data_IF_992353581558
#
_entry.id   IF_992353581558
#
_cell.length_a   1.000
_cell.length_b   1.000
_cell.length_c   1.000
_cell.angle_alpha   90.00
_cell.angle_beta   90.00
_cell.angle_gamma   90.00
#
_symmetry.space_group_name_H-M   'P 1'
#
loop_
_entity.id
_entity.type
_entity.pdbx_description
1 polymer ?
#
# COMPACT_ATOMS: atom_id res chain seq x y z
N UNK A 1 4.88 4.89 -18.87
CA UNK A 1 5.23 4.19 -20.22
C UNK A 1 3.63 3.45 -20.40
N UNK A 2 3.06 2.97 -19.68
CA UNK A 2 2.04 1.68 -20.14
C UNK A 2 0.51 2.48 -20.01
N UNK A 3 0.52 3.31 -19.45
CA UNK A 3 -0.75 4.04 -18.33
C UNK A 3 -1.19 4.92 -19.54
N UNK A 4 -1.34 4.81 -20.91
CA UNK A 4 -1.43 5.76 -22.33
C UNK A 4 -3.08 5.95 -22.46
N UNK A 5 -2.75 6.92 -22.40
CA UNK A 5 -4.58 7.43 -22.85
C UNK A 5 -4.70 8.72 -23.59
N UNK A 6 -5.95 8.92 -23.68
CA UNK A 6 -6.30 10.02 -25.07
C UNK A 6 -5.95 11.74 -24.02
N UNK A 7 -6.28 11.20 -22.83
CA UNK A 7 -6.23 13.22 -21.77
C UNK A 7 -5.52 12.43 -21.01
N UNK A 8 -4.28 13.60 -21.17
CA UNK A 8 -3.05 14.19 -19.72
C UNK A 8 -3.30 14.23 -18.89
N UNK A 9 -4.21 14.62 -18.31
CA UNK A 9 -4.44 15.10 -17.03
C UNK A 9 -4.93 13.62 -16.14
N UNK A 10 -5.17 12.88 -17.19
CA UNK A 10 -5.40 11.00 -15.92
C UNK A 10 -4.50 10.15 -16.72
N UNK A 11 -3.51 10.75 -17.66
CA UNK A 11 -2.29 9.68 -17.90
C UNK A 11 -1.66 9.60 -17.06
N UNK A 12 -0.45 8.22 -17.22
CA UNK A 12 0.39 7.75 -16.47
C UNK A 12 0.04 7.23 -14.84
N UNK A 13 0.41 8.03 -13.50
CA UNK A 13 -0.08 7.03 -12.32
C UNK A 13 -0.97 8.56 -11.53
N UNK A 14 -1.57 9.54 -12.93
CA UNK A 14 -2.65 10.26 -12.37
C UNK A 14 -4.22 9.59 -12.06
N UNK A 15 -4.38 8.38 -11.52
CA UNK A 15 -5.44 8.12 -10.64
C UNK A 15 -5.86 8.46 -9.06
N UNK A 16 -6.47 7.65 -8.95
CA UNK A 16 -7.26 7.64 -7.54
C UNK A 16 -5.76 7.43 -6.41
N UNK A 17 -5.81 8.31 -5.45
CA UNK A 17 -4.63 8.42 -4.57
C UNK A 17 -4.73 7.26 -3.71
N UNK A 18 -6.28 6.72 -3.44
CA UNK A 18 -6.06 5.28 -2.37
C UNK A 18 -5.93 3.96 -3.23
N UNK A 19 -5.26 4.19 -4.52
CA UNK A 19 -4.64 3.07 -5.67
C UNK A 19 -3.49 3.63 -6.28
N UNK A 20 -2.87 4.92 -6.54
CA UNK A 20 -1.58 4.90 -7.04
C UNK A 20 -0.77 3.84 -6.49
N UNK A 21 -0.62 3.59 -5.17
CA UNK A 21 0.37 2.69 -4.59
C UNK A 21 0.59 1.16 -5.14
N UNK A 22 -0.66 1.07 -5.32
CA UNK A 22 -0.59 -0.47 -5.82
C UNK A 22 0.75 -1.01 -6.58
N UNK A 23 0.80 -0.27 -8.03
CA UNK A 23 1.69 -1.08 -8.65
C UNK A 23 2.61 -1.03 -8.10
N UNK A 24 3.46 0.08 -7.46
CA UNK A 24 4.40 0.14 -6.80
C UNK A 24 5.00 -0.85 -5.79
N UNK A 25 3.81 -1.06 -4.75
CA UNK A 25 3.50 -2.19 -3.64
C UNK A 25 4.20 -3.30 -4.20
N UNK A 26 2.87 -3.60 -5.62
CA UNK A 26 2.82 -5.01 -6.15
C UNK A 26 4.35 -4.99 -6.68
N UNK A 27 4.97 -4.53 -7.12
CA UNK A 27 6.88 -4.45 -8.00
C UNK A 27 7.62 -4.58 -6.83
N UNK A 28 7.16 -4.29 -5.41
CA UNK A 28 7.89 -5.08 -4.08
C UNK A 28 7.85 -6.51 -4.00
N UNK A 29 6.65 -6.72 -3.83
CA UNK A 29 6.46 -8.83 -3.98
C UNK A 29 7.43 -9.35 -4.59
N UNK A 30 7.32 -8.89 -5.87
CA UNK A 30 8.15 -9.49 -7.12
C UNK A 30 10.06 -9.86 -7.02
N UNK A 31 10.40 -8.70 -6.11
CA UNK A 31 11.29 -7.94 -5.85
C UNK A 31 11.74 -9.17 -4.30
N UNK A 32 10.60 -9.64 -3.53
CA UNK A 32 10.68 -10.66 -2.63
C UNK A 32 10.64 -12.29 -3.29
N UNK A 33 10.16 -12.39 -4.33
CA UNK A 33 10.37 -13.89 -4.77
C UNK A 33 11.54 -14.36 -5.48
N UNK A 34 11.88 -15.50 -4.69
CA UNK A 34 12.95 -15.97 -4.73
C UNK A 34 13.32 -16.33 -6.99
N UNK A 35 12.15 -16.86 -7.01
CA UNK A 35 12.10 -17.15 -8.38
C UNK A 35 12.30 -16.08 -9.48
N UNK A 36 11.55 -14.49 -8.91
CA UNK A 36 12.18 -13.77 -9.82
C UNK A 36 13.49 -13.12 -9.39
N UNK A 37 14.05 -12.99 -8.51
CA UNK A 37 15.52 -12.64 -8.07
C UNK A 37 16.61 -13.39 -8.41
N UNK A 38 16.40 -14.83 -8.72
CA UNK A 38 16.87 -15.84 -9.57
C UNK A 38 17.51 -15.25 -10.93
N UNK A 39 16.46 -14.43 -11.83
CA UNK A 39 16.93 -14.17 -12.98
C UNK A 39 18.15 -13.05 -12.82
N UNK A 40 18.34 -12.57 -11.50
CA UNK A 40 19.71 -11.71 -11.52
C UNK A 40 20.76 -12.32 -10.92
N UNK A 41 21.11 -13.67 -10.99
CA UNK A 41 22.12 -14.38 -10.56
C UNK A 41 22.58 -14.95 -11.74
N UNK A 42 23.51 -14.02 -12.47
CA UNK A 42 24.13 -14.68 -13.25
C UNK A 42 25.62 -15.49 -13.11
N UNK A 43 25.85 -15.78 -12.02
CA UNK A 43 27.06 -16.43 -11.63
C UNK A 43 26.77 -17.57 -11.34
N UNK A 44 25.13 -18.15 -11.23
CA UNK A 44 24.75 -19.19 -10.08
C UNK A 44 25.51 -19.58 -8.75
N UNK A 45 26.44 -18.23 -7.79
CA UNK A 45 26.85 -18.65 -6.71
C UNK A 45 26.22 -17.78 -5.58
N UNK A 46 25.08 -17.05 -5.97
CA UNK A 46 23.95 -16.47 -4.85
C UNK A 46 23.84 -17.35 -4.36
N UNK A 47 24.14 -17.27 -3.01
CA UNK A 47 23.86 -17.78 -1.76
C UNK A 47 22.57 -17.06 -1.39
N UNK A 48 21.59 -17.47 -2.36
CA UNK A 48 20.35 -16.25 -1.63
C UNK A 48 18.92 -17.74 -1.45
N UNK A 49 19.75 -18.98 -1.09
CA UNK A 49 18.69 -19.97 -1.22
C UNK A 49 17.84 -19.81 0.33
N UNK A 50 18.38 -19.18 1.39
CA UNK A 50 18.09 -18.94 3.05
C UNK A 50 18.21 -17.44 3.63
N UNK A 51 18.69 -16.79 2.92
CA UNK A 51 18.90 -15.60 3.57
C UNK A 51 17.80 -14.05 3.35
N UNK A 52 17.51 -14.09 2.43
CA UNK A 52 16.20 -13.62 1.93
C UNK A 52 15.27 -13.68 1.57
N UNK A 53 14.62 -14.87 2.41
CA UNK A 53 13.36 -15.19 2.24
C UNK A 53 13.34 -15.18 4.41
N UNK A 54 13.97 -14.91 5.20
CA UNK A 54 14.28 -14.58 6.52
C UNK A 54 14.13 -14.16 7.08
N UNK A 55 14.21 -12.83 7.00
CA UNK A 55 14.79 -11.61 7.40
C UNK A 55 13.14 -11.12 7.94
N UNK A 56 12.46 -11.83 8.66
CA UNK A 56 11.05 -10.96 8.77
C UNK A 56 11.82 -9.58 9.16
N UNK A 57 11.51 -8.62 9.18
CA UNK A 57 12.48 -7.55 9.37
C UNK A 57 11.73 -7.16 10.88
N UNK A 58 12.32 -6.97 12.41
CA UNK A 58 11.89 -7.30 13.44
C UNK A 58 10.96 -6.05 14.03
N UNK A 59 11.28 -4.58 13.26
CA UNK A 59 10.58 -3.52 13.33
C UNK A 59 9.44 -3.60 12.13
N UNK A 60 9.20 -4.90 11.69
CA UNK A 60 8.05 -4.43 10.34
C UNK A 60 6.64 -4.40 11.55
N UNK A 61 6.37 -4.86 12.47
CA UNK A 61 5.09 -4.09 12.58
C UNK A 61 5.29 -3.03 14.01
N UNK A 62 6.30 -2.36 14.32
CA UNK A 62 6.44 -0.66 14.45
C UNK A 62 6.04 0.17 13.24
N UNK A 63 7.05 -0.03 12.12
CA UNK A 63 6.58 0.41 10.52
C UNK A 63 5.07 0.66 10.95
N UNK A 64 4.68 -0.55 10.54
CA UNK A 64 2.81 -0.55 10.44
C UNK A 64 2.18 0.22 11.06
N UNK A 65 2.42 -0.12 12.28
CA UNK A 65 1.79 0.72 13.42
C UNK A 65 2.02 2.32 13.52
N UNK A 66 3.58 2.80 13.23
CA UNK A 66 3.70 3.86 12.85
C UNK A 66 3.21 4.72 11.32
N UNK A 67 2.92 3.57 10.36
CA UNK A 67 1.85 4.25 9.40
C UNK A 67 0.15 4.66 9.52
N UNK A 68 0.41 3.45 10.67
CA UNK A 68 -1.40 3.28 11.04
C UNK A 68 -1.97 5.15 11.85
N UNK A 69 -1.13 5.68 12.85
CA UNK A 69 -0.89 6.76 13.53
C UNK A 69 -0.45 7.78 12.45
N UNK A 70 -0.10 7.99 11.72
CA UNK A 70 0.49 8.76 10.79
C UNK A 70 -1.00 9.13 9.85
N UNK A 71 -1.51 8.08 9.53
CA UNK A 71 -2.81 7.92 8.79
C UNK A 71 -3.96 8.69 10.02
N UNK A 72 -3.79 8.03 10.88
CA UNK A 72 -5.20 9.04 12.05
C UNK A 72 -4.43 10.64 12.19
N UNK A 73 -3.84 10.72 12.03
CA UNK A 73 -3.44 12.25 12.64
C UNK A 73 -3.40 12.47 11.25
N UNK A 74 -3.28 12.50 10.10
CA UNK A 74 -3.65 13.07 8.60
C UNK A 74 -5.42 13.53 8.67
N UNK A 75 -5.73 12.33 9.04
CA UNK A 75 -7.36 12.31 9.54
C UNK A 75 -8.10 13.34 10.18
N UNK A 76 -7.10 13.77 12.23
CA UNK A 76 -7.33 14.66 12.16
C UNK A 76 -6.87 16.05 11.72
N UNK A 77 -6.09 16.22 11.03
CA UNK A 77 -6.18 17.58 10.29
C UNK A 77 -5.94 17.55 9.13
N UNK A 78 -7.36 17.14 8.84
CA UNK A 78 -8.19 17.05 7.72
C UNK A 78 -9.72 17.10 7.82
N UNK A 79 -9.74 17.03 9.48
CA UNK A 79 -11.46 17.19 10.10
C UNK A 79 -11.62 18.64 10.58
N UNK A 80 -12.83 18.43 10.36
CA UNK A 80 -14.16 19.97 10.79
C UNK A 80 -12.92 20.29 11.98
N UNK A 81 -12.52 19.73 12.76
CA UNK A 81 -12.04 20.35 14.19
C UNK A 81 -10.78 21.58 13.92
N UNK A 82 -9.98 21.47 12.92
CA UNK A 82 -9.02 22.34 12.20
C UNK A 82 -10.03 23.56 12.03
N UNK A 83 -11.00 24.25 12.08
CA UNK A 83 -11.48 25.57 11.99
C UNK A 83 -11.83 25.82 13.61
N UNK A 84 -11.83 25.11 14.68
CA UNK A 84 -12.00 25.62 15.38
C UNK A 84 -10.87 26.69 16.46
N UNK A 85 -11.06 27.88 16.97
CA UNK A 85 -10.21 28.85 17.18
C UNK A 85 -9.10 28.01 18.39
N UNK A 86 -9.36 27.15 19.27
CA UNK A 86 -8.54 26.36 20.09
C UNK A 86 -7.46 25.21 19.02
N UNK A 87 -8.02 25.03 17.46
CA UNK A 87 -6.90 24.05 17.38
C UNK A 87 -5.44 23.90 17.59
N UNK A 88 -4.68 23.14 17.91
CA UNK A 88 -3.58 23.08 18.54
C UNK A 88 -3.18 21.75 17.81
N UNK A 89 -2.11 21.57 16.19
CA UNK A 89 -1.67 20.39 15.77
C UNK A 89 -1.30 19.61 16.19
N UNK A 90 0.25 20.51 16.64
CA UNK A 90 0.93 19.93 17.76
C UNK A 90 0.72 18.99 19.11
N UNK A 91 -0.53 19.91 19.83
CA UNK A 91 -1.58 19.47 20.67
C UNK A 91 -1.76 18.16 20.50
N UNK A 92 -2.47 18.00 19.21
CA UNK A 92 -3.12 16.75 18.73
C UNK A 92 -2.28 15.57 18.47
N UNK A 93 -1.03 15.90 17.46
CA UNK A 93 -0.30 14.80 17.76
C UNK A 93 0.28 14.28 19.09
N UNK A 94 0.51 15.25 19.99
CA UNK A 94 1.03 15.29 21.31
C UNK A 94 0.25 14.31 21.85
N UNK A 95 -1.53 14.45 21.93
CA UNK A 95 -2.68 13.31 22.24
C UNK A 95 -2.28 12.03 21.70
N UNK A 96 -2.46 12.15 20.44
CA UNK A 96 -2.47 10.22 19.90
C UNK A 96 -1.62 9.86 20.18
N UNK A 97 -0.23 10.44 19.84
CA UNK A 97 0.99 9.63 20.40
C UNK A 97 1.21 9.05 22.06
N UNK A 98 0.77 9.80 22.79
CA UNK A 98 0.50 9.66 24.33
C UNK A 98 -0.58 8.20 24.54
N UNK A 99 -1.66 8.28 24.01
CA UNK A 99 -2.90 7.72 24.02
C UNK A 99 -2.51 6.31 23.09
N UNK A 100 -2.11 6.37 22.20
CA UNK A 100 -1.82 5.35 21.08
C UNK A 100 -0.66 5.05 20.42
N UNK A 101 0.26 5.94 20.82
CA UNK A 101 1.82 5.73 20.14
C UNK A 101 2.76 4.67 21.31
N UNK A 102 3.49 4.00 20.50
CA UNK A 102 4.51 2.65 21.01
C UNK A 102 5.51 3.74 21.73
N UNK A 103 5.73 4.94 21.27
CA UNK A 103 6.49 5.77 21.96
C UNK A 103 5.66 7.22 22.40
N UNK A 104 6.15 7.29 23.65
CA UNK A 104 5.19 9.14 23.96
C UNK A 104 5.48 10.22 22.81
N UNK A 105 4.94 11.13 23.06
CA UNK A 105 5.50 12.45 22.44
C UNK A 105 6.60 13.05 22.92
N UNK A 106 7.88 13.36 21.87
CA UNK A 106 8.71 14.09 22.50
C UNK A 106 8.22 15.29 22.43
N UNK A 107 8.61 16.07 23.89
CA UNK A 107 8.33 17.44 24.16
C UNK A 107 9.15 18.64 23.35
N UNK A 108 8.53 19.74 22.85
CA UNK A 108 9.48 21.04 22.29
C UNK A 108 9.92 20.52 20.68
N UNK A 109 9.31 19.57 19.92
CA UNK A 109 8.80 18.91 18.27
C UNK A 109 7.90 19.26 17.79
N UNK A 110 7.92 19.98 16.71
CA UNK A 110 6.75 19.52 15.71
C UNK A 110 7.00 19.12 14.59
N UNK A 111 6.46 17.67 14.59
CA UNK A 111 7.02 16.49 13.58
C UNK A 111 6.01 16.80 12.42
N UNK A 112 4.59 17.52 12.61
CA UNK A 112 4.25 17.83 11.30
C UNK A 112 4.62 18.77 10.34
N UNK A 113 5.47 19.46 10.61
CA UNK A 113 6.32 20.53 9.74
C UNK A 113 6.96 19.72 9.03
N UNK A 114 7.49 18.41 9.47
CA UNK A 114 8.02 17.17 8.19
C UNK A 114 7.18 16.55 7.47
N UNK A 115 6.27 16.38 7.68
CA UNK A 115 5.28 15.74 7.61
C UNK A 115 4.94 15.84 6.11
N UNK A 116 6.03 15.72 4.64
CA UNK A 116 4.99 16.77 3.74
C UNK A 116 4.21 16.09 2.69
N UNK A 117 3.90 14.79 3.02
CA UNK A 117 2.37 14.22 2.24
C UNK A 117 1.22 15.14 3.09
N UNK A 118 0.86 15.77 4.25
CA UNK A 118 0.03 16.69 4.32
C UNK A 118 -0.41 17.18 3.30
N UNK A 119 0.04 17.92 1.90
CA UNK A 119 0.04 18.34 1.26
C UNK A 119 -0.69 17.76 -0.01
N UNK A 120 0.33 17.04 -0.51
CA UNK A 120 0.14 16.53 -1.84
C UNK A 120 -0.78 14.86 -1.67
N UNK A 121 -0.80 14.24 -0.74
CA UNK A 121 -1.71 13.29 0.23
C UNK A 121 -2.40 13.83 1.26
N UNK A 122 -3.00 14.76 1.40
CA UNK A 122 -4.28 15.42 2.31
C UNK A 122 -5.32 14.27 2.16
N UNK A 123 -5.97 14.04 3.80
CA UNK A 123 -6.52 13.33 4.08
C UNK A 123 -6.52 11.59 3.45
N UNK A 124 -5.48 11.36 3.01
CA UNK A 124 -5.58 10.17 1.94
C UNK A 124 -4.05 9.50 2.14
N UNK A 125 -3.35 9.98 3.48
CA UNK A 125 -2.39 9.19 3.97
C UNK A 125 -2.42 7.91 4.04
N UNK A 126 -3.92 7.33 4.67
CA UNK A 126 -4.10 5.83 4.88
C UNK A 126 -3.60 4.96 3.21
N UNK A 127 -4.35 5.61 2.41
CA UNK A 127 -3.81 4.69 0.82
C UNK A 127 -2.69 4.03 0.95
N UNK A 128 -1.48 4.29 2.00
CA UNK A 128 -0.35 3.67 1.71
C UNK A 128 -0.83 2.07 2.08
N UNK A 129 -1.33 2.53 3.33
CA UNK A 129 -1.98 0.40 4.20
C UNK A 129 -3.08 -0.32 3.06
N UNK A 130 -3.72 1.12 2.80
CA UNK A 130 -4.52 0.24 1.90
C UNK A 130 -4.69 -0.21 0.41
N UNK A 131 -3.37 0.11 -0.15
CA UNK A 131 -3.15 -0.33 -0.82
C UNK A 131 -2.08 -1.37 -0.83
N UNK A 132 -1.34 -1.65 0.25
CA UNK A 132 -0.62 -2.59 0.58
C UNK A 132 -1.71 -3.75 1.06
N UNK A 133 -2.77 -3.79 1.75
CA UNK A 133 -3.41 -5.06 1.56
C UNK A 133 -4.29 -5.57 0.13
N UNK A 134 -4.45 -4.54 -0.71
CA UNK A 134 -5.16 -4.70 -1.97
C UNK A 134 -3.82 -5.24 -2.81
N UNK A 135 -2.45 -5.05 -2.75
CA UNK A 135 -1.17 -5.07 -3.50
C UNK A 135 -0.93 -6.75 -2.75
N UNK A 136 -1.41 -6.84 -1.38
CA UNK A 136 -0.49 -8.20 -1.18
C UNK A 136 -1.77 -9.62 -1.27
N UNK A 137 -3.06 -8.79 -1.75
CA UNK A 137 -4.22 -9.50 -1.97
C UNK A 137 -4.04 -10.28 -3.61
N UNK A 138 -3.74 -9.11 -4.54
CA UNK A 138 -3.20 -9.16 -5.75
C UNK A 138 -1.90 -10.49 -5.96
N UNK A 139 -0.76 -10.30 -5.12
CA UNK A 139 0.04 -10.75 -5.12
C UNK A 139 -0.19 -11.99 -4.86
N UNK A 140 -0.82 -12.78 -3.94
CA UNK A 140 -1.26 -13.88 -3.29
C UNK A 140 -2.01 -14.71 -3.95
N UNK A 141 -2.91 -13.96 -4.81
CA UNK A 141 -4.37 -14.69 -5.82
C UNK A 141 -3.73 -14.88 -6.92
N UNK A 142 -2.76 -14.37 -7.39
CA UNK A 142 -2.68 -13.95 -9.12
C UNK A 142 -1.37 -13.86 -9.28
N UNK A 143 -0.38 -14.14 -8.71
CA UNK A 143 1.34 -13.85 -9.24
C UNK A 143 2.15 -15.00 -8.06
N UNK A 144 2.23 -15.39 -6.68
CA UNK A 144 2.59 -16.11 -5.91
C UNK A 144 2.81 -17.25 -6.36
N UNK A 145 2.24 -18.11 -7.39
CA UNK A 145 1.95 -19.28 -7.93
C UNK A 145 3.00 -19.23 -9.12
N UNK A 146 3.32 -18.50 -9.89
CA UNK A 146 4.07 -18.10 -11.15
C UNK A 146 4.16 -17.08 -11.31
N UNK A 147 5.05 -16.45 -10.77
CA UNK A 147 5.01 -14.70 -10.67
C UNK A 147 5.61 -14.35 -12.50
N UNK A 148 6.16 -15.50 -12.83
CA UNK A 148 6.81 -15.25 -14.22
C UNK A 148 5.99 -15.19 -15.21
N UNK A 149 4.89 -15.59 -14.81
CA UNK A 149 3.52 -16.04 -15.60
C UNK A 149 3.11 -14.71 -16.92
N UNK A 150 3.65 -15.15 -18.26
CA UNK A 150 3.53 -14.21 -19.21
C UNK A 150 1.67 -13.62 -19.25
N UNK A 151 0.52 -14.53 -19.14
CA UNK A 151 -0.18 -14.30 -19.65
C UNK A 151 -0.81 -13.35 -18.39
N UNK A 152 -0.82 -13.95 -17.25
CA UNK A 152 -1.10 -12.66 -15.88
C UNK A 152 -0.34 -11.26 -15.88
N UNK A 153 0.52 -11.47 -16.42
CA UNK A 153 1.60 -9.89 -17.03
C UNK A 153 0.73 -9.40 -17.90
N UNK A 154 0.27 -9.99 -19.05
CA UNK A 154 -0.41 -8.86 -19.77
C UNK A 154 -2.04 -8.90 -19.48
N UNK A 155 -2.24 -9.73 -18.41
CA UNK A 155 -3.84 -9.20 -18.37
C UNK A 155 -3.54 -8.03 -17.12
N UNK A 156 -2.86 -8.22 -15.56
CA UNK A 156 -2.51 -6.93 -15.55
C UNK A 156 -1.75 -5.55 -15.95
N UNK A 157 -1.20 -5.73 -17.17
CA UNK A 157 -0.83 -4.52 -18.44
C UNK A 157 -2.58 -4.34 -18.38
N UNK A 158 -3.46 -4.85 -19.54
CA UNK A 158 -3.95 -4.87 -19.79
C UNK A 158 -5.50 -4.21 -18.94
N UNK A 159 -5.71 -4.76 -18.19
CA UNK A 159 -6.73 -4.49 -17.06
C UNK A 159 -6.04 -3.57 -16.15
N UNK A 160 -5.05 -2.97 -15.35
CA UNK A 160 -4.96 -2.53 -14.71
C UNK A 160 -3.62 -1.00 -15.33
N UNK A 161 -3.20 -1.77 -15.36
CA UNK A 161 -1.59 -0.48 -16.14
C UNK A 161 -1.79 0.60 -16.94
N UNK A 162 -2.60 -0.42 -18.02
CA UNK A 162 -2.73 0.57 -19.18
C UNK A 162 -3.71 1.82 -19.00
N UNK A 163 -4.58 2.17 -18.26
CA UNK A 163 -5.78 3.19 -17.96
C UNK A 163 -5.09 4.11 -17.68
N UNK A 164 -4.01 4.41 -16.87
CA UNK A 164 -3.94 5.65 -15.97
C UNK A 164 -5.00 5.86 -14.76
N UNK A 165 -5.78 7.02 -14.86
CA UNK A 165 -6.40 7.62 -13.97
C UNK A 165 -7.65 7.27 -14.84
N UNK A 166 -8.05 6.95 -16.21
CA UNK A 166 -8.75 7.14 -17.14
C UNK A 166 -10.01 5.65 -16.74
N UNK A 167 -9.88 4.53 -15.70
CA UNK A 167 -10.91 3.76 -15.18
C UNK A 167 -10.89 3.90 -13.78
N UNK A 168 -11.89 3.17 -13.19
CA UNK A 168 -12.32 3.28 -12.26
C UNK A 168 -11.66 2.34 -11.48
N UNK A 169 -10.93 2.11 -10.41
CA UNK A 169 -9.63 1.56 -9.74
C UNK A 169 -10.54 0.05 -8.99
N UNK A 170 -11.31 0.36 -8.37
CA UNK A 170 -12.28 -0.90 -8.07
C UNK A 170 -12.92 -2.43 -9.34
N UNK A 171 -13.37 -0.85 -10.68
CA UNK A 171 -13.37 -2.14 -11.93
C UNK A 171 -12.17 -2.74 -12.39
N UNK A 172 -10.97 -1.86 -11.80
CA UNK A 172 -9.71 -2.65 -12.64
C UNK A 172 -9.15 -3.63 -11.41
N UNK A 173 -9.26 -3.86 -10.25
CA UNK A 173 -9.43 -4.50 -9.12
C UNK A 173 -9.84 -5.54 -8.78
N UNK A 174 -11.27 -5.60 -9.45
CA UNK A 174 -12.14 -6.75 -9.28
C UNK A 174 -12.13 -7.57 -10.47
N UNK A 175 -11.66 -6.83 -11.66
CA UNK A 175 -11.22 -7.45 -12.62
C UNK A 175 -10.38 -8.37 -12.61
N UNK A 176 -9.14 -8.00 -12.46
CA UNK A 176 -8.01 -8.49 -12.03
C UNK A 176 -7.85 -9.65 -11.27
N UNK A 177 -8.34 -9.60 -9.82
CA UNK A 177 -8.67 -10.29 -9.17
C UNK A 177 -10.13 -11.42 -9.28
N UNK A 178 -10.61 -11.22 -10.65
CA UNK A 178 -11.87 -12.14 -10.68
C UNK A 178 -13.14 -11.91 -9.39
N UNK A 179 -13.06 -10.74 -9.03
CA UNK A 179 -13.66 -11.13 -7.69
C UNK A 179 -14.54 -9.89 -7.60
N UNK A 180 -16.32 -10.15 -8.43
CA UNK A 180 -17.29 -9.04 -9.00
C UNK A 180 -18.04 -8.07 -8.01
N UNK A 181 -18.01 -8.74 -5.99
CA UNK A 181 -17.91 -8.29 -4.96
C UNK A 181 -17.42 -6.93 -4.69
N UNK A 182 -16.00 -6.69 -5.26
CA UNK A 182 -15.21 -5.27 -5.78
C UNK A 182 -15.54 -4.18 -6.24
N UNK A 183 -16.61 -4.52 -7.32
CA UNK A 183 -16.33 -3.69 -8.45
C UNK A 183 -17.45 -2.06 -7.80
N UNK A 184 -18.47 -2.34 -6.40
CA UNK A 184 -19.13 -1.16 -6.19
C UNK A 184 -17.60 -0.06 -5.60
N UNK A 185 -16.99 -0.67 -4.94
CA UNK A 185 -15.74 0.42 -4.25
C UNK A 185 -16.64 0.74 -3.12
N UNK A 186 -18.19 0.67 -2.76
CA UNK A 186 -18.42 1.09 -0.99
C UNK A 186 -18.07 0.97 -0.40
N UNK A 187 -18.59 1.67 0.52
CA UNK A 187 -18.48 1.50 2.20
C UNK A 187 -18.26 0.14 2.84
N UNK A 188 -18.67 -0.93 1.91
CA UNK A 188 -18.77 -2.08 2.45
C UNK A 188 -17.80 -2.74 2.31
N UNK A 189 -16.95 -2.26 0.70
CA UNK A 189 -15.94 -2.72 0.02
C UNK A 189 -14.72 -2.44 0.50
N UNK A 190 -14.76 -1.12 0.96
CA UNK A 190 -13.64 -0.70 1.35
C UNK A 190 -13.31 -1.46 3.06
N UNK A 191 -14.78 -1.08 3.58
CA UNK A 191 -14.34 -2.39 4.72
C UNK A 191 -14.15 -3.80 4.76
N UNK A 192 -14.03 -4.21 3.84
CA UNK A 192 -13.86 -5.28 3.62
C UNK A 192 -12.38 -5.68 3.02
N UNK A 193 -11.75 -4.81 2.43
CA UNK A 193 -10.27 -4.52 2.60
C UNK A 193 -9.73 -4.37 3.30
N UNK A 194 -10.29 -3.01 4.59
CA UNK A 194 -9.94 -3.31 5.88
C UNK A 194 -9.51 -4.76 7.04
N UNK A 195 -10.76 -5.41 6.41
CA UNK A 195 -9.99 -6.91 7.03
C UNK A 195 -9.50 -7.88 6.32
N UNK A 196 -8.75 -7.28 5.29
CA UNK A 196 -7.24 -7.93 4.60
C UNK A 196 -6.35 -7.76 5.37
N UNK A 197 -5.78 -8.55 5.50
CA UNK A 197 -4.13 -8.40 6.41
C UNK A 197 -3.05 -7.87 5.61
N UNK A 198 -2.72 -7.09 5.64
CA UNK A 198 -1.34 -5.81 5.14
C UNK A 198 -0.47 -7.39 4.51
N UNK A 199 -0.31 -7.52 5.82
CA UNK A 199 0.41 -9.60 5.30
C UNK A 199 -0.46 -10.53 6.36
N UNK A 200 -0.27 -11.63 5.52
CA UNK A 200 -0.19 -12.88 6.04
C UNK A 200 0.34 -13.98 5.56
N UNK A 201 2.21 -14.62 5.82
CA UNK A 201 2.01 -15.62 5.29
C UNK A 201 3.05 -15.99 4.10
N UNK A 202 3.61 -15.21 3.17
CA UNK A 202 4.18 -15.74 2.38
C UNK A 202 5.43 -17.30 2.65
N UNK A 203 5.42 -17.03 3.83
CA UNK A 203 6.07 -18.31 4.06
C UNK A 203 5.75 -19.55 5.19
N UNK A 204 5.05 -20.52 4.39
CA UNK A 204 5.22 -21.90 4.85
C UNK A 204 3.82 -22.50 5.75
N UNK A 205 2.66 -22.97 5.26
CA UNK A 205 1.52 -23.65 5.21
C UNK A 205 2.01 -24.60 6.64
N UNK A 206 3.56 -25.16 6.96
CA UNK A 206 3.84 -26.10 7.89
C UNK A 206 4.93 -25.85 8.56
N UNK A 207 4.53 -24.72 9.90
CA UNK A 207 5.27 -25.68 11.05
C UNK A 207 4.19 -25.53 12.44
N UNK A 208 3.64 -26.92 12.63
CA UNK A 208 3.59 -27.11 13.83
C UNK A 208 4.78 -27.88 14.37
#
# INVERSE_FOLDING_TARGET
MIGRIEYQNVSGTRCATDFVELPSILMEHFLNSPTVLSLFDADGNFIMRQSGNHHEDPCHSIDTYSQILLAAIDQVYHSPQVVDAGFNSTAELARLHNTSGLFPHAPGTSFQTHFDHLVGYAATYYSYLFDRAIASRVWRNVFSEDPLNREMGEKYKREVLSYGGGKDPWKMVSMLLSAPQLESGDAEVMREVGRWRIEDEVGLSDRH
#
